data_IF_975623951410
#
_entry.id   IF_975623951410
#
_cell.length_a   1.000
_cell.length_b   1.000
_cell.length_c   1.000
_cell.angle_alpha   90.00
_cell.angle_beta   90.00
_cell.angle_gamma   90.00
#
_symmetry.space_group_name_H-M   'P 1'
#
loop_
_entity.id
_entity.type
_entity.pdbx_description
1 polymer ?
#
# COMPACT_ATOMS: atom_id res chain seq x y z
N UNK A 1 -60.11 -12.00 9.54
CA UNK A 1 -60.26 -13.31 8.69
C UNK A 1 -59.95 -12.36 7.19
N UNK A 2 -59.94 -12.96 6.13
CA UNK A 2 -58.31 -13.71 6.11
C UNK A 2 -57.85 -12.99 4.92
N UNK A 3 -56.47 -13.14 5.23
CA UNK A 3 -55.80 -12.94 3.90
C UNK A 3 -54.66 -13.88 4.05
N UNK A 4 -54.13 -15.06 3.92
CA UNK A 4 -53.19 -15.60 4.54
C UNK A 4 -53.33 -16.19 3.07
N UNK A 5 -51.55 -16.15 2.54
CA UNK A 5 -50.95 -17.09 1.74
C UNK A 5 -51.24 -17.08 0.30
N UNK A 6 -50.40 -16.53 -1.03
CA UNK A 6 -48.97 -17.84 -1.44
C UNK A 6 -48.03 -16.78 -1.99
N UNK A 7 -46.91 -16.70 -1.39
CA UNK A 7 -45.28 -17.15 -2.02
C UNK A 7 -44.90 -16.71 -3.24
N UNK A 8 -44.25 -16.48 -3.78
CA UNK A 8 -43.29 -16.58 -3.90
C UNK A 8 -41.79 -15.40 -4.54
N UNK A 9 -40.92 -16.28 -3.44
CA UNK A 9 -39.07 -16.22 -3.98
C UNK A 9 -38.62 -14.70 -4.41
N UNK A 10 -37.10 -14.67 -4.08
CA UNK A 10 -36.67 -13.35 -4.33
C UNK A 10 -36.66 -11.91 -3.44
N UNK A 11 -36.06 -11.70 -2.38
CA UNK A 11 -34.58 -12.00 -2.26
C UNK A 11 -34.77 -11.99 -1.01
N UNK A 12 -34.13 -12.58 0.12
CA UNK A 12 -33.30 -12.78 1.53
C UNK A 12 -32.13 -13.25 0.90
N UNK A 13 -31.27 -12.12 0.61
CA UNK A 13 -29.76 -12.84 0.43
C UNK A 13 -28.99 -11.61 0.06
N UNK A 14 -28.25 -11.16 1.09
CA UNK A 14 -27.05 -10.54 1.73
C UNK A 14 -26.55 -10.06 2.98
N UNK A 15 -26.93 -11.40 3.60
CA UNK A 15 -26.52 -11.54 4.60
C UNK A 15 -24.76 -12.34 4.33
N UNK A 16 -24.03 -11.79 4.23
CA UNK A 16 -22.61 -12.10 3.44
C UNK A 16 -21.21 -11.41 4.04
N UNK A 17 -21.54 -10.72 5.35
CA UNK A 17 -19.98 -10.00 5.90
C UNK A 17 -19.83 -11.89 7.08
N UNK A 18 -19.40 -13.02 5.37
CA UNK A 18 -18.66 -13.82 6.19
C UNK A 18 -17.50 -13.63 5.83
N UNK A 19 -16.86 -13.76 7.26
CA UNK A 19 -15.72 -13.08 8.41
C UNK A 19 -14.55 -14.42 7.06
N UNK A 20 -13.97 -13.69 6.31
CA UNK A 20 -13.06 -14.18 5.11
C UNK A 20 -12.27 -13.39 5.83
N UNK A 21 -10.71 -14.04 6.85
CA UNK A 21 -9.64 -13.27 7.58
C UNK A 21 -9.34 -12.71 6.26
N UNK A 22 -8.81 -11.55 6.58
CA UNK A 22 -8.73 -10.46 5.32
C UNK A 22 -7.44 -11.16 4.61
N UNK A 23 -7.58 -11.83 3.66
CA UNK A 23 -6.42 -11.29 2.93
C UNK A 23 -5.55 -10.33 2.89
N UNK A 24 -4.44 -9.91 3.25
CA UNK A 24 -3.71 -8.91 3.32
C UNK A 24 -4.40 -7.62 2.64
N UNK A 25 -5.21 -6.64 3.28
CA UNK A 25 -5.86 -5.56 2.36
C UNK A 25 -4.97 -5.38 1.42
N UNK A 26 -5.07 -4.73 0.48
CA UNK A 26 -4.32 -3.58 -0.15
C UNK A 26 -3.88 -2.34 0.61
N UNK A 27 -4.68 -1.69 2.05
CA UNK A 27 -3.62 -1.24 2.42
C UNK A 27 -2.81 -2.06 3.73
N UNK A 28 -2.74 -2.94 3.93
CA UNK A 28 -1.80 -3.78 4.84
C UNK A 28 -0.36 -4.10 3.92
N UNK A 29 -0.61 -3.83 2.70
CA UNK A 29 0.22 -4.64 1.42
C UNK A 29 1.33 -3.12 1.35
N UNK A 30 0.16 -1.82 1.31
CA UNK A 30 0.88 -0.57 0.82
C UNK A 30 1.64 -0.23 2.32
N UNK A 31 1.39 -0.54 3.59
CA UNK A 31 1.83 -0.52 4.93
C UNK A 31 2.90 -1.14 4.77
N UNK A 32 3.38 -2.30 4.11
CA UNK A 32 4.29 -3.01 4.60
C UNK A 32 5.27 -2.52 3.21
N UNK A 33 4.94 -1.57 2.09
CA UNK A 33 5.56 -1.12 1.01
C UNK A 33 6.54 0.22 1.85
N UNK A 34 5.34 0.77 2.70
CA UNK A 34 6.13 2.08 3.08
C UNK A 34 7.39 1.36 4.33
N UNK A 35 6.96 0.81 5.07
CA UNK A 35 7.65 0.24 5.95
C UNK A 35 8.80 -0.22 5.35
N UNK A 36 9.24 -0.91 4.43
CA UNK A 36 10.31 -1.62 3.26
C UNK A 36 10.89 -0.24 2.89
N UNK A 37 10.04 1.02 2.23
CA UNK A 37 10.80 1.91 2.08
C UNK A 37 11.79 2.71 3.14
N UNK A 38 10.94 2.99 3.81
CA UNK A 38 11.83 3.08 5.15
C UNK A 38 13.48 2.39 5.70
N UNK A 39 12.74 1.16 5.93
CA UNK A 39 14.14 0.11 5.94
C UNK A 39 15.47 0.71 4.82
N UNK A 40 14.86 0.93 3.56
CA UNK A 40 15.86 1.08 2.39
C UNK A 40 16.46 2.31 2.16
N UNK A 41 15.82 3.68 3.33
CA UNK A 41 16.19 4.94 3.13
C UNK A 41 17.06 5.04 4.53
N UNK A 42 16.45 4.53 5.92
CA UNK A 42 17.52 4.04 6.89
C UNK A 42 19.00 3.16 6.39
N UNK A 43 19.02 2.25 5.45
CA UNK A 43 19.62 1.41 5.17
C UNK A 43 21.40 2.48 4.26
N UNK A 44 20.83 3.09 3.21
CA UNK A 44 21.25 4.04 2.57
C UNK A 44 22.23 4.79 3.39
N UNK A 45 21.62 5.51 4.39
CA UNK A 45 21.65 6.91 5.60
C UNK A 45 22.91 6.29 6.63
N UNK A 46 22.35 4.56 6.83
CA UNK A 46 23.77 4.00 7.64
C UNK A 46 24.99 3.93 6.62
N UNK A 47 24.46 3.81 5.50
CA UNK A 47 25.88 3.29 4.42
C UNK A 47 26.93 4.52 4.27
N UNK A 48 26.10 5.73 4.11
CA UNK A 48 27.08 7.26 3.97
C UNK A 48 27.45 7.56 5.06
N UNK A 49 26.90 7.20 6.17
CA UNK A 49 27.15 7.80 7.62
C UNK A 49 28.05 7.21 7.65
N UNK A 50 28.49 5.43 8.03
CA UNK A 50 29.67 4.69 7.98
C UNK A 50 31.04 4.90 6.92
N UNK A 51 30.80 5.20 5.33
CA UNK A 51 31.28 5.50 4.56
C UNK A 51 32.10 7.09 5.26
N UNK A 52 31.42 7.83 5.54
CA UNK A 52 31.57 9.57 6.03
C UNK A 52 32.51 9.24 7.65
N UNK A 53 32.50 8.32 8.01
CA UNK A 53 33.08 7.75 9.29
C UNK A 53 34.58 7.58 9.22
N UNK A 54 34.58 6.83 8.72
CA UNK A 54 35.80 6.43 7.67
C UNK A 54 35.55 4.74 8.55
N UNK A 55 34.27 4.12 8.12
CA UNK A 55 34.32 2.79 8.28
C UNK A 55 34.60 1.72 6.97
N UNK A 56 34.88 0.58 7.04
CA UNK A 56 35.25 -0.13 5.93
C UNK A 56 33.99 -0.49 4.75
N UNK A 57 33.58 0.72 4.38
CA UNK A 57 32.24 0.45 3.68
C UNK A 57 32.61 0.67 2.23
N UNK A 58 32.54 -0.24 0.89
CA UNK A 58 32.81 0.16 -0.24
C UNK A 58 32.62 1.12 -1.21
N UNK A 59 32.50 2.19 -1.42
CA UNK A 59 31.60 3.17 -2.55
C UNK A 59 30.78 3.40 -3.33
N UNK A 60 31.10 1.99 -4.01
CA UNK A 60 30.06 1.31 -4.47
C UNK A 60 28.31 0.57 -4.26
N UNK A 61 28.39 0.21 -3.00
CA UNK A 61 27.96 -0.08 -2.02
C UNK A 61 27.06 0.64 -1.42
N UNK A 62 27.46 2.12 -0.86
CA UNK A 62 26.80 3.21 -0.83
C UNK A 62 26.03 3.94 -1.82
N UNK A 63 26.53 3.99 -3.04
CA UNK A 63 25.98 4.38 -4.14
C UNK A 63 24.91 3.44 -4.76
N UNK A 64 24.84 2.33 -4.81
CA UNK A 64 24.01 1.76 -4.99
C UNK A 64 22.34 1.29 -3.91
N UNK A 65 22.95 1.76 -2.75
CA UNK A 65 22.10 1.60 -1.97
C UNK A 65 20.91 3.29 -2.16
N UNK A 66 22.24 4.43 -2.64
CA UNK A 66 21.66 5.33 -2.60
C UNK A 66 20.31 5.56 -3.61
N UNK A 67 20.93 4.91 -4.60
CA UNK A 67 20.40 4.61 -6.40
C UNK A 67 18.92 3.85 -6.27
N UNK A 68 19.06 2.46 -5.16
CA UNK A 68 18.16 1.96 -4.74
C UNK A 68 17.00 3.08 -4.30
N UNK A 69 17.19 3.75 -3.45
CA UNK A 69 16.33 4.71 -2.28
C UNK A 69 15.64 5.35 -3.22
N UNK A 70 16.65 6.41 -4.52
CA UNK A 70 16.14 7.37 -4.94
C UNK A 70 15.31 6.57 -5.82
N UNK A 71 15.30 5.30 -6.15
CA UNK A 71 14.28 4.96 -7.58
C UNK A 71 12.97 4.42 -6.66
N UNK A 72 13.08 3.54 -5.67
CA UNK A 72 11.63 3.34 -4.48
C UNK A 72 11.43 4.06 -4.08
N UNK A 73 11.78 5.64 -4.33
CA UNK A 73 11.16 7.14 -3.26
C UNK A 73 10.57 7.37 -4.88
N UNK A 74 10.66 7.55 -5.80
CA UNK A 74 10.04 7.86 -7.23
C UNK A 74 8.81 7.05 -7.54
N UNK A 75 9.25 5.85 -7.23
CA UNK A 75 7.87 4.86 -7.36
C UNK A 75 6.85 5.40 -6.17
N UNK A 76 7.19 5.77 -5.10
CA UNK A 76 6.39 5.64 -3.73
C UNK A 76 6.05 7.15 -4.00
N UNK A 77 6.43 8.31 -4.78
CA UNK A 77 5.96 9.20 -5.16
C UNK A 77 4.50 9.03 -6.16
N UNK A 78 4.91 8.12 -7.57
CA UNK A 78 3.95 7.52 -8.38
C UNK A 78 2.68 7.72 -7.74
N UNK A 79 3.17 5.99 -7.39
CA UNK A 79 1.79 5.23 -6.53
C UNK A 79 0.84 6.31 -5.34
N UNK A 80 1.52 7.30 -4.52
CA UNK A 80 0.82 8.32 -3.85
C UNK A 80 -0.16 9.33 -4.61
N UNK A 81 1.12 9.77 -5.83
CA UNK A 81 0.04 10.42 -6.94
C UNK A 81 -1.39 9.87 -7.55
N UNK A 82 -0.82 8.28 -8.21
CA UNK A 82 -1.93 7.36 -8.24
C UNK A 82 -3.66 7.45 -7.41
N UNK A 83 -2.87 7.16 -5.94
CA UNK A 83 -3.91 6.74 -5.26
C UNK A 83 -4.82 8.34 -4.83
N UNK A 84 -4.19 9.87 -4.85
CA UNK A 84 -4.64 10.36 -4.41
C UNK A 84 -6.11 11.10 -5.74
N UNK A 85 -5.10 10.71 -7.16
CA UNK A 85 -6.15 10.51 -8.40
C UNK A 85 -7.04 9.81 -8.43
N UNK A 86 -7.21 8.43 -7.95
CA UNK A 86 -8.09 7.53 -7.96
C UNK A 86 -9.15 7.95 -6.68
N UNK A 87 -8.71 8.66 -5.53
CA UNK A 87 -9.57 9.16 -4.97
C UNK A 87 -10.44 10.39 -5.47
N UNK A 88 -9.99 11.63 -6.25
CA UNK A 88 -10.27 12.63 -6.87
C UNK A 88 -11.62 12.01 -7.71
N UNK A 89 -11.10 10.81 -8.38
CA UNK A 89 -12.19 10.33 -9.49
C UNK A 89 -12.88 9.63 -8.97
N UNK A 90 -12.99 8.92 -8.18
CA UNK A 90 -14.16 8.35 -7.44
C UNK A 90 -15.47 9.65 -7.38
N UNK A 91 -14.89 10.57 -6.55
CA UNK A 91 -15.89 11.77 -5.99
C UNK A 91 -16.34 12.80 -7.38
N UNK A 92 -15.69 12.32 -8.59
CA UNK A 92 -16.16 12.61 -9.65
C UNK A 92 -17.09 12.31 -10.11
N UNK A 93 -17.21 11.19 -10.40
CA UNK A 93 -18.13 10.07 -10.55
C UNK A 93 -19.50 9.96 -10.09
N UNK A 94 -19.56 10.88 -8.77
CA UNK A 94 -20.60 10.93 -7.78
C UNK A 94 -21.21 12.69 -8.53
N UNK A 95 -21.50 12.98 -9.40
CA UNK A 95 -22.28 14.24 -10.00
C UNK A 95 -22.81 13.89 -11.31
#
# INVERSE_FOLDING_TARGET
MEIERIQAAAAAAHTGVTGAKPAAGFADMLGKALDQLQSVSDTANQKVTAMATGQDVELHDVMLALEAESLAMSLATQVRNKAVEAYQEVFRMQV
#
